data_IF_815062945620
#
_entry.id   IF_815062945620
#
_cell.length_a   1.000
_cell.length_b   1.000
_cell.length_c   1.000
_cell.angle_alpha   90.00
_cell.angle_beta   90.00
_cell.angle_gamma   90.00
#
_symmetry.space_group_name_H-M   'P 1'
#
loop_
_entity.id
_entity.type
_entity.pdbx_description
1 polymer ?
#
# COMPACT_ATOMS: atom_id res chain seq x y z
N UNK A 1 9.94 17.62 -10.84
CA UNK A 1 10.81 17.16 -11.47
C UNK A 1 10.34 15.76 -11.90
N UNK A 2 9.88 14.91 -12.65
CA UNK A 2 8.70 13.93 -13.21
C UNK A 2 10.35 12.77 -13.10
N UNK A 3 11.33 12.38 -12.13
CA UNK A 3 12.26 11.94 -12.02
C UNK A 3 11.29 9.89 -12.60
N UNK A 4 11.09 9.85 -13.82
CA UNK A 4 11.14 8.31 -14.73
C UNK A 4 12.33 7.11 -13.79
N UNK A 5 12.45 7.31 -12.69
CA UNK A 5 13.38 6.59 -12.52
C UNK A 5 12.71 5.19 -11.51
N UNK A 6 13.38 3.91 -12.29
CA UNK A 6 13.23 2.54 -12.02
C UNK A 6 13.08 2.36 -10.33
N UNK A 7 12.30 2.15 -9.69
CA UNK A 7 12.27 1.61 -8.35
C UNK A 7 12.74 0.40 -8.41
N UNK A 8 14.38 0.14 -7.52
CA UNK A 8 14.66 -1.18 -7.79
C UNK A 8 14.30 -2.07 -6.04
N UNK A 9 13.31 -3.27 -6.20
CA UNK A 9 12.63 -3.64 -5.34
C UNK A 9 13.40 -5.10 -4.97
N UNK A 10 13.81 -5.43 -3.95
CA UNK A 10 14.08 -6.64 -3.64
C UNK A 10 13.38 -7.21 -3.22
N UNK A 11 13.25 -8.77 -3.54
CA UNK A 11 12.35 -9.63 -3.13
C UNK A 11 12.72 -10.83 -2.03
N UNK A 12 13.33 -10.93 -0.85
CA UNK A 12 13.95 -11.66 -0.14
C UNK A 12 12.88 -12.72 0.43
N UNK A 13 12.60 -13.83 -0.15
CA UNK A 13 11.57 -15.14 0.36
C UNK A 13 12.05 -16.32 0.22
N UNK A 14 12.25 -17.16 0.51
CA UNK A 14 12.71 -18.65 0.31
C UNK A 14 11.78 -19.01 -0.53
N UNK A 15 10.28 -19.13 -0.80
CA UNK A 15 9.28 -19.73 -1.54
C UNK A 15 9.06 -19.02 -2.77
N UNK A 16 8.92 -20.08 -3.49
CA UNK A 16 9.77 -19.49 -5.37
C UNK A 16 8.08 -18.31 -5.76
N UNK A 17 6.79 -19.33 -5.02
CA UNK A 17 5.30 -18.83 -5.39
C UNK A 17 5.31 -17.44 -4.96
N UNK A 18 5.77 -17.11 -3.65
CA UNK A 18 5.37 -16.06 -2.89
C UNK A 18 6.55 -14.77 -4.35
N UNK A 19 7.79 -15.05 -3.89
CA UNK A 19 8.50 -14.30 -4.89
C UNK A 19 8.17 -14.02 -6.06
N UNK A 20 7.41 -14.81 -7.24
CA UNK A 20 7.26 -14.67 -8.30
C UNK A 20 5.39 -14.34 -8.49
N UNK A 21 4.59 -14.52 -7.25
CA UNK A 21 3.78 -13.87 -7.34
C UNK A 21 3.73 -12.11 -6.84
N UNK A 22 4.56 -12.09 -5.91
CA UNK A 22 5.01 -10.45 -5.42
C UNK A 22 5.95 -9.96 -6.52
N UNK A 23 6.63 -10.32 -7.48
CA UNK A 23 7.00 -9.86 -8.75
C UNK A 23 5.88 -9.31 -9.98
N UNK A 24 4.96 -10.03 -9.78
CA UNK A 24 3.72 -9.89 -10.63
C UNK A 24 2.53 -8.83 -10.49
N UNK A 25 2.57 -9.05 -8.99
CA UNK A 25 1.55 -7.67 -8.41
C UNK A 25 2.33 -6.80 -8.65
N UNK A 26 4.13 -6.20 -8.25
CA UNK A 26 4.56 -5.07 -8.37
C UNK A 26 5.09 -4.65 -9.53
N UNK A 27 4.97 -5.23 -10.47
CA UNK A 27 4.61 -5.32 -12.13
C UNK A 27 3.36 -4.47 -12.76
N UNK A 28 2.31 -4.96 -11.97
CA UNK A 28 1.34 -4.82 -12.19
C UNK A 28 0.57 -2.74 -11.63
N UNK A 29 1.20 -2.40 -10.82
CA UNK A 29 1.00 -1.32 -10.28
C UNK A 29 1.32 -0.44 -10.89
N UNK A 30 0.92 0.68 -11.43
CA UNK A 30 0.23 1.78 -12.39
C UNK A 30 0.97 2.46 -12.07
N UNK A 31 2.01 3.29 -12.31
CA UNK A 31 3.14 4.26 -11.71
C UNK A 31 4.02 4.44 -11.04
N UNK A 32 4.23 2.75 -10.15
CA UNK A 32 5.17 2.62 -9.67
C UNK A 32 6.70 2.07 -9.88
N UNK A 33 6.63 1.52 -11.72
CA UNK A 33 7.54 1.65 -12.12
C UNK A 33 8.89 0.78 -11.69
N UNK A 34 8.58 -0.57 -11.11
CA UNK A 34 9.03 -1.19 -10.30
C UNK A 34 9.90 -2.48 -10.85
N UNK A 35 11.31 -2.56 -10.90
CA UNK A 35 11.59 -3.98 -11.00
C UNK A 35 12.70 -4.73 -9.81
N UNK A 36 11.59 -5.31 -9.42
CA UNK A 36 11.98 -6.79 -8.70
C UNK A 36 12.74 -7.68 -9.02
N UNK A 37 13.49 -7.93 -7.98
CA UNK A 37 14.70 -8.78 -7.73
C UNK A 37 14.50 -9.71 -6.85
N UNK A 38 14.62 -11.11 -7.32
CA UNK A 38 14.42 -11.98 -6.08
C UNK A 38 15.63 -12.58 -5.91
N UNK A 39 15.49 -12.54 -4.69
CA UNK A 39 16.49 -13.34 -3.89
C UNK A 39 15.94 -14.57 -2.93
N UNK A 40 16.60 -15.93 -2.80
CA UNK A 40 16.06 -16.85 -2.21
C UNK A 40 17.03 -17.75 -1.07
N UNK A 41 17.82 -16.67 -0.88
CA UNK A 41 18.84 -17.12 0.68
C UNK A 41 19.14 -15.87 1.27
N UNK A 42 19.53 -15.83 2.39
CA UNK A 42 20.30 -14.64 3.17
C UNK A 42 21.94 -14.10 2.49
N UNK A 43 22.48 -15.42 2.25
CA UNK A 43 23.62 -14.94 1.65
C UNK A 43 23.72 -14.57 0.19
N UNK A 44 22.44 -14.69 -0.78
CA UNK A 44 22.06 -14.01 -2.05
C UNK A 44 21.71 -13.09 -1.85
N UNK A 45 20.74 -12.39 -0.77
CA UNK A 45 20.22 -11.20 -0.60
C UNK A 45 21.40 -9.72 -0.21
N UNK A 46 22.58 -10.72 0.89
CA UNK A 46 23.92 -10.20 1.31
C UNK A 46 24.71 -9.74 -0.12
N UNK A 47 25.21 -10.44 -1.20
CA UNK A 47 25.85 -10.27 -2.09
C UNK A 47 25.32 -9.76 -3.14
N UNK A 48 24.13 -9.61 -2.92
CA UNK A 48 23.17 -8.36 -4.25
C UNK A 48 23.58 -7.13 -3.66
N UNK A 49 23.06 -6.88 -2.28
CA UNK A 49 23.39 -5.63 -1.76
C UNK A 49 24.76 -5.12 -1.44
N UNK A 50 25.47 -5.86 -1.39
CA UNK A 50 27.08 -5.43 -1.86
C UNK A 50 27.60 -5.04 -3.08
N UNK A 51 26.91 -5.56 -3.88
CA UNK A 51 27.17 -5.18 -5.66
C UNK A 51 25.84 -3.90 -6.18
N UNK A 52 24.99 -4.21 -5.95
CA UNK A 52 24.01 -3.34 -6.54
C UNK A 52 23.13 -2.57 -5.46
N UNK A 53 22.49 -1.03 -5.69
CA UNK A 53 21.43 -0.27 -5.24
C UNK A 53 20.64 -1.25 -5.08
N UNK A 54 19.85 -0.80 -3.92
CA UNK A 54 18.25 -1.37 -3.72
C UNK A 54 17.58 -0.08 -3.21
N UNK A 55 16.00 0.10 -3.74
CA UNK A 55 15.42 1.44 -3.33
C UNK A 55 14.73 0.91 -1.47
N UNK A 56 13.84 0.00 -2.15
CA UNK A 56 12.86 -1.71 -0.94
C UNK A 56 13.62 -2.66 -1.22
N UNK A 57 13.53 -3.12 0.30
CA UNK A 57 13.45 -4.56 0.44
C UNK A 57 12.66 -5.11 1.10
N UNK A 58 11.73 -5.79 0.64
CA UNK A 58 10.52 -6.52 0.55
C UNK A 58 11.36 -8.16 1.30
N UNK A 59 11.34 -8.06 2.85
CA UNK A 59 11.62 -9.43 3.50
C UNK A 59 10.64 -10.30 3.88
N UNK A 60 10.80 -11.79 4.10
CA UNK A 60 9.84 -12.47 5.15
C UNK A 60 10.53 -12.56 6.44
N UNK A 61 9.74 -12.11 7.59
CA UNK A 61 10.75 -11.86 8.72
C UNK A 61 11.39 -13.92 8.89
N UNK A 62 10.66 -14.24 8.44
CA UNK A 62 11.31 -16.34 8.43
C UNK A 62 12.45 -16.51 7.42
N UNK A 63 12.55 -15.74 6.52
CA UNK A 63 13.84 -15.81 5.43
C UNK A 63 14.92 -16.43 5.88
N UNK A 64 15.51 -17.54 5.62
CA UNK A 64 16.69 -18.55 6.12
C UNK A 64 16.60 -19.00 7.55
N UNK A 65 15.12 -18.68 8.14
CA UNK A 65 14.76 -18.99 9.45
C UNK A 65 14.60 -17.89 9.95
N UNK A 66 14.99 -17.38 11.20
CA UNK A 66 14.57 -16.32 12.17
C UNK A 66 15.60 -14.83 11.39
N UNK A 67 14.82 -14.09 10.18
CA UNK A 67 16.06 -12.95 10.18
C UNK A 67 15.93 -11.77 10.54
N UNK A 68 17.11 -11.69 11.60
CA UNK A 68 17.23 -10.45 12.32
C UNK A 68 17.80 -9.13 11.13
N UNK A 69 16.81 -8.29 11.48
CA UNK A 69 16.69 -7.62 10.54
C UNK A 69 17.79 -6.47 11.22
N UNK A 70 17.40 -6.03 12.72
CA UNK A 70 18.61 -5.14 13.21
C UNK A 70 19.97 -5.16 13.08
N UNK A 71 20.30 -6.88 13.29
CA UNK A 71 22.19 -7.20 12.92
C UNK A 71 22.14 -6.93 11.33
N UNK A 72 21.07 -7.33 10.49
CA UNK A 72 21.57 -6.81 8.98
C UNK A 72 21.61 -5.92 8.58
N UNK A 73 20.89 -4.69 8.66
CA UNK A 73 21.28 -3.35 8.79
C UNK A 73 22.46 -2.11 9.39
N UNK A 74 22.93 -3.23 11.00
CA UNK A 74 23.68 -2.92 11.40
C UNK A 74 25.35 -3.45 10.42
N UNK A 75 25.32 -3.92 10.03
CA UNK A 75 26.16 -4.67 8.89
C UNK A 75 26.23 -4.37 7.13
N UNK A 76 24.93 -4.53 6.84
CA UNK A 76 25.06 -4.15 5.83
C UNK A 76 24.35 -2.86 4.99
N UNK A 77 23.47 -2.33 5.74
CA UNK A 77 22.71 -0.95 6.10
C UNK A 77 23.09 -0.08 5.14
N UNK A 78 22.72 0.33 4.11
CA UNK A 78 22.76 1.52 3.17
C UNK A 78 21.85 2.46 3.40
N UNK A 79 21.82 4.17 3.67
CA UNK A 79 21.19 5.13 4.14
C UNK A 79 20.31 5.16 2.97
N UNK A 80 18.97 5.54 3.01
CA UNK A 80 17.78 5.17 2.05
C UNK A 80 17.33 4.26 1.62
N UNK A 81 17.78 2.80 1.98
CA UNK A 81 16.71 1.53 2.12
C UNK A 81 15.51 1.63 2.96
N UNK A 82 14.81 1.51 1.92
CA UNK A 82 13.31 1.16 3.28
C UNK A 82 13.46 -0.64 3.63
N UNK A 83 12.68 -0.96 4.32
CA UNK A 83 12.40 -2.13 4.77
C UNK A 83 11.13 -2.53 4.97
N UNK A 84 10.55 -3.74 3.98
CA UNK A 84 9.12 -4.18 4.27
C UNK A 84 8.91 -5.21 5.08
N UNK A 85 8.43 -5.64 6.04
CA UNK A 85 7.91 -6.96 5.91
C UNK A 85 7.05 -8.02 5.17
N UNK A 86 6.77 -8.58 4.65
CA UNK A 86 6.10 -10.20 4.05
C UNK A 86 5.52 -10.94 5.25
N UNK A 87 4.47 -10.64 5.78
CA UNK A 87 3.56 -11.14 6.61
C UNK A 87 2.94 -12.96 6.40
N UNK A 88 3.43 -13.68 6.15
CA UNK A 88 3.27 -15.07 5.50
C UNK A 88 2.47 -15.88 6.82
N UNK A 89 2.90 -15.64 8.34
CA UNK A 89 2.49 -16.58 9.22
C UNK A 89 2.50 -15.78 10.46
N UNK A 90 2.56 -16.01 11.38
CA UNK A 90 1.78 -15.52 12.73
C UNK A 90 3.46 -14.56 12.92
N UNK A 91 3.17 -13.20 13.02
CA UNK A 91 4.70 -12.72 13.52
C UNK A 91 4.77 -11.87 14.24
N UNK A 92 5.53 -12.04 15.56
CA UNK A 92 5.71 -11.13 16.54
C UNK A 92 5.30 -9.34 16.63
N UNK A 93 4.51 -8.87 16.77
CA UNK A 93 4.54 -7.05 16.70
C UNK A 93 5.37 -6.73 17.11
N UNK A 94 6.80 -6.87 18.04
CA UNK A 94 7.85 -6.24 17.95
C UNK A 94 8.79 -6.62 17.33
N UNK A 95 8.72 -7.88 16.34
CA UNK A 95 9.55 -7.62 14.77
C UNK A 95 8.90 -6.60 13.93
N UNK A 96 8.04 -6.30 13.71
CA UNK A 96 7.32 -5.85 12.76
C UNK A 96 7.58 -4.36 13.16
N UNK A 97 7.50 -4.31 14.06
CA UNK A 97 8.20 -2.37 14.46
C UNK A 97 9.82 -2.21 14.35
N UNK A 98 10.20 -3.34 13.50
CA UNK A 98 11.54 -3.01 13.00
C UNK A 98 11.72 -2.99 11.30
N UNK A 99 10.43 -3.15 11.08
CA UNK A 99 10.50 -2.68 9.50
C UNK A 99 9.93 -0.74 9.23
N UNK A 100 9.94 -0.80 8.46
CA UNK A 100 9.62 0.75 7.93
C UNK A 100 8.08 0.52 7.50
N UNK A 101 6.96 -1.15 6.80
CA UNK A 101 5.83 -1.21 6.42
C UNK A 101 5.79 -2.88 6.64
N UNK A 102 4.58 -2.73 6.45
CA UNK A 102 4.53 -4.83 6.30
C UNK A 102 3.61 -4.86 5.26
N UNK A 103 3.55 -6.34 4.80
CA UNK A 103 2.28 -7.25 3.75
C UNK A 103 2.24 -7.79 4.28
N UNK A 104 0.59 -7.89 4.35
CA UNK A 104 0.35 -9.37 4.49
C UNK A 104 -0.34 -10.21 3.51
N UNK A 105 0.25 -11.49 3.28
CA UNK A 105 -0.28 -12.46 2.42
C UNK A 105 -1.29 -12.21 1.63
N UNK A 106 -2.48 -11.87 2.16
CA UNK A 106 -3.99 -11.08 1.80
C UNK A 106 -3.96 -10.25 0.97
N UNK A 107 -3.12 -9.26 1.01
CA UNK A 107 -3.33 -7.90 1.17
C UNK A 107 -3.43 -7.68 -0.89
N UNK A 108 -4.65 -6.66 -0.87
CA UNK A 108 -4.43 -6.64 -2.54
C UNK A 108 -4.03 -6.00 -2.94
N UNK A 109 -3.64 -5.87 -4.34
CA UNK A 109 -2.82 -5.03 -5.17
C UNK A 109 -3.15 -3.00 -4.61
N UNK A 110 -4.46 -2.64 -4.16
CA UNK A 110 -4.45 -1.40 -3.97
C UNK A 110 -3.76 -0.97 -2.83
N UNK A 111 -3.97 -2.19 -1.35
CA UNK A 111 -3.79 -2.05 -0.39
C UNK A 111 -2.00 -1.87 -0.09
N UNK A 112 -1.09 -2.69 -1.60
CA UNK A 112 0.42 -2.86 -1.64
C UNK A 112 0.59 -1.66 -2.17
N UNK A 113 0.15 -0.86 -3.05
CA UNK A 113 0.45 0.26 -4.08
C UNK A 113 0.37 1.48 -3.00
N UNK A 114 -0.47 1.34 -1.97
CA UNK A 114 -0.68 2.50 -1.31
C UNK A 114 0.33 2.64 -0.04
N UNK A 115 0.88 1.63 0.17
CA UNK A 115 1.63 1.03 1.45
C UNK A 115 2.98 1.92 0.89
N UNK A 116 3.59 1.06 -0.21
CA UNK A 116 4.51 1.40 -0.62
C UNK A 116 4.62 2.93 -1.53
N UNK A 117 3.72 3.48 -1.76
CA UNK A 117 3.69 5.08 -2.07
C UNK A 117 4.05 5.74 -0.84
N UNK A 118 2.91 5.80 0.57
CA UNK A 118 3.22 6.38 1.76
C UNK A 118 4.57 5.98 2.62
N UNK A 119 5.84 5.38 2.17
CA UNK A 119 6.43 4.62 2.36
C UNK A 119 7.86 5.50 1.78
N UNK A 120 7.54 6.06 0.29
CA UNK A 120 8.41 6.40 -0.62
C UNK A 120 8.65 8.52 -0.58
N UNK A 121 7.39 8.75 0.12
CA UNK A 121 7.16 10.26 0.15
C UNK A 121 7.00 11.12 1.30
N UNK A 122 8.05 10.18 2.30
CA UNK A 122 7.85 10.51 3.50
C UNK A 122 9.17 11.47 3.80
N UNK A 123 9.59 12.16 3.10
CA UNK A 123 10.88 13.32 3.68
C UNK A 123 10.27 14.67 2.74
N UNK A 124 9.02 15.06 1.62
CA UNK A 124 8.74 16.54 1.62
C UNK A 124 6.99 16.70 1.95
N UNK A 125 6.35 16.05 2.51
CA UNK A 125 5.27 16.72 3.04
C UNK A 125 4.53 16.25 4.36
N UNK A 126 5.56 16.16 5.31
CA UNK A 126 5.26 16.48 6.43
C UNK A 126 4.34 17.33 7.15
N UNK A 127 3.00 17.85 6.40
CA UNK A 127 1.98 18.34 7.60
C UNK A 127 1.08 17.80 7.43
N UNK A 128 0.61 16.90 6.62
CA UNK A 128 -0.90 16.26 5.98
C UNK A 128 -1.46 15.14 6.55
N UNK A 129 -0.43 13.93 7.22
CA UNK A 129 -1.00 12.59 7.14
C UNK A 129 -0.55 12.07 8.22
N UNK A 130 -1.16 12.46 9.67
CA UNK A 130 -1.44 12.49 11.31
C UNK A 130 -2.63 11.68 11.05
N UNK A 131 -2.83 10.46 9.70
CA UNK A 131 -4.55 10.00 10.20
C UNK A 131 -4.70 8.92 9.80
N UNK A 132 -3.80 7.94 11.14
CA UNK A 132 -4.70 6.39 10.53
C UNK A 132 -6.09 6.54 10.99
N UNK A 133 -6.85 7.79 11.10
CA UNK A 133 -8.16 8.36 10.95
C UNK A 133 -8.90 8.57 10.03
N UNK A 134 -8.28 9.06 8.82
CA UNK A 134 -8.50 9.71 7.37
C UNK A 134 -9.03 8.57 6.37
N UNK A 135 -9.37 9.73 5.37
CA UNK A 135 -9.83 8.87 4.45
C UNK A 135 -9.07 9.20 3.41
N UNK A 136 -8.35 7.67 2.56
CA UNK A 136 -7.48 8.36 1.51
C UNK A 136 -8.22 8.79 0.30
N UNK A 137 -7.37 9.71 -0.49
CA UNK A 137 -8.15 10.11 -1.81
C UNK A 137 -9.26 9.86 -2.71
N UNK A 138 -8.97 7.87 -2.79
CA UNK A 138 -9.56 7.12 -3.81
C UNK A 138 -11.09 6.69 -2.51
N UNK A 139 -10.96 6.93 -1.23
CA UNK A 139 -12.18 6.22 -0.49
C UNK A 139 -12.92 7.82 -0.67
N UNK A 140 -12.57 9.05 -0.63
CA UNK A 140 -12.61 10.63 -0.69
C UNK A 140 -13.31 10.72 -2.23
N UNK A 141 -12.84 9.98 -3.21
CA UNK A 141 -13.77 10.07 -4.48
C UNK A 141 -15.13 8.55 -4.78
N UNK A 142 -14.73 7.83 -3.95
CA UNK A 142 -15.96 6.87 -3.65
C UNK A 142 -16.81 7.12 -3.52
N UNK A 143 -16.83 7.57 -1.93
CA UNK A 143 -17.62 8.58 -1.37
C UNK A 143 -18.57 9.42 -1.70
N UNK A 144 -17.86 10.29 -2.71
CA UNK A 144 -18.15 11.63 -3.72
C UNK A 144 -19.59 10.72 -4.67
N UNK A 145 -19.02 9.58 -5.27
CA UNK A 145 -19.79 8.92 -6.14
C UNK A 145 -21.07 8.11 -5.87
N UNK A 146 -20.89 8.20 -4.08
CA UNK A 146 -21.99 7.18 -3.75
C UNK A 146 -22.94 8.43 -3.05
N UNK A 147 -22.70 9.17 -2.64
CA UNK A 147 -24.13 10.19 -3.07
C UNK A 147 -24.14 10.75 -3.93
N UNK A 148 -23.74 11.00 -4.85
CA UNK A 148 -24.45 11.00 -5.95
C UNK A 148 -25.43 9.87 -6.67
N UNK A 149 -25.56 8.99 -5.74
CA UNK A 149 -26.15 7.89 -6.19
C UNK A 149 -26.17 6.48 -6.86
N UNK A 150 -24.39 7.04 -7.28
CA UNK A 150 -23.81 5.83 -8.37
C UNK A 150 -24.13 4.57 -7.75
N UNK A 151 -23.87 3.11 -8.61
CA UNK A 151 -24.43 1.73 -8.52
C UNK A 151 -22.40 1.31 -8.16
N UNK A 152 -21.88 0.32 -7.58
CA UNK A 152 -21.19 -0.02 -7.82
C UNK A 152 -20.64 -0.38 -8.59
N UNK A 153 -21.26 -0.96 -9.86
CA UNK A 153 -20.83 -0.96 -11.20
C UNK A 153 -20.54 0.50 -11.91
N UNK A 154 -21.29 1.42 -11.44
CA UNK A 154 -20.90 2.50 -12.54
C UNK A 154 -19.64 3.26 -11.60
N UNK A 155 -19.66 3.18 -10.67
CA UNK A 155 -18.05 3.43 -9.68
C UNK A 155 -16.73 2.92 -10.56
N UNK A 156 -16.72 1.66 -10.83
CA UNK A 156 -16.06 0.53 -10.75
C UNK A 156 -15.77 1.07 -12.31
N UNK A 157 -16.36 1.63 -13.14
CA UNK A 157 -16.32 1.73 -14.69
C UNK A 157 -16.29 3.68 -14.32
N UNK A 158 -16.57 3.86 -14.01
CA UNK A 158 -15.91 5.42 -13.75
C UNK A 158 -15.05 5.66 -13.16
N UNK A 159 -14.05 4.90 -12.32
CA UNK A 159 -12.82 5.34 -11.39
C UNK A 159 -11.82 4.46 -11.65
N UNK A 160 -12.41 3.64 -13.31
CA UNK A 160 -11.26 2.04 -13.42
C UNK A 160 -10.83 1.19 -12.76
N UNK A 161 -12.12 0.53 -12.00
CA UNK A 161 -11.88 -0.03 -10.95
C UNK A 161 -12.31 -1.68 -11.10
N UNK A 162 -12.32 -2.77 -10.76
CA UNK A 162 -13.25 -3.73 -10.63
C UNK A 162 -14.27 -3.42 -9.53
N UNK A 163 -15.27 -4.26 -9.63
CA UNK A 163 -16.57 -3.78 -8.67
C UNK A 163 -16.18 -4.58 -7.20
N UNK A 164 -14.98 -5.45 -7.19
CA UNK A 164 -14.70 -6.07 -5.91
C UNK A 164 -14.26 -4.64 -4.99
N UNK A 165 -13.08 -3.82 -6.01
CA UNK A 165 -12.46 -2.82 -5.31
C UNK A 165 -13.03 -2.10 -4.98
N UNK A 166 -14.47 -1.73 -5.38
CA UNK A 166 -15.46 -0.64 -5.17
C UNK A 166 -15.91 -1.06 -3.77
N UNK A 167 -16.16 -2.45 -3.64
CA UNK A 167 -17.04 -2.79 -2.17
C UNK A 167 -15.89 -2.98 -1.45
N UNK A 168 -14.54 -3.38 -1.82
CA UNK A 168 -13.61 -3.24 -0.94
C UNK A 168 -12.89 -1.73 -0.01
N UNK A 169 -12.94 -1.19 -0.93
CA UNK A 169 -13.01 0.46 -0.24
C UNK A 169 -13.91 1.39 0.55
N UNK A 170 -15.71 0.45 0.21
CA UNK A 170 -16.98 1.17 0.82
C UNK A 170 -16.96 0.30 2.37
N UNK A 171 -16.09 -0.87 2.21
CA UNK A 171 -16.19 -1.81 3.59
C UNK A 171 -14.97 -0.51 4.59
N UNK A 172 -14.08 -0.44 3.66
CA UNK A 172 -12.90 0.51 4.30
C UNK A 172 -13.22 1.73 5.27
N UNK A 173 -14.30 2.34 4.13
CA UNK A 173 -15.03 3.85 4.31
C UNK A 173 -15.62 3.48 5.60
N UNK A 174 -17.01 2.52 5.97
CA UNK A 174 -17.55 2.13 6.80
C UNK A 174 -16.68 2.08 8.47
N UNK A 175 -16.02 1.12 7.93
CA UNK A 175 -14.85 1.26 9.02
C UNK A 175 -14.09 2.23 9.61
N UNK A 176 -13.67 2.69 8.97
CA UNK A 176 -12.87 4.30 9.40
C UNK A 176 -13.93 5.21 9.78
N UNK A 177 -15.16 5.59 8.85
CA UNK A 177 -16.46 6.67 9.27
C UNK A 177 -16.99 6.10 10.63
N UNK A 178 -17.39 4.77 10.61
CA UNK A 178 -18.16 4.15 11.57
C UNK A 178 -19.48 4.99 11.42
N UNK A 179 -19.72 4.83 9.75
CA UNK A 179 -21.36 5.94 8.97
C UNK A 179 -22.07 4.60 8.53
N UNK A 180 -22.78 3.78 8.93
CA UNK A 180 -23.65 2.76 8.39
C UNK A 180 -24.89 3.11 7.72
N UNK A 181 -25.14 4.75 7.56
CA UNK A 181 -26.00 4.95 6.80
C UNK A 181 -25.49 5.89 5.44
N UNK A 182 -26.68 5.58 4.17
CA UNK A 182 -26.40 6.25 3.61
C UNK A 182 -26.56 7.92 3.51
N UNK A 183 -27.43 8.58 4.17
CA UNK A 183 -28.04 10.01 4.62
C UNK A 183 -26.51 10.23 5.33
N UNK A 184 -26.13 9.73 6.70
CA UNK A 184 -25.48 9.85 7.68
C UNK A 184 -23.80 10.44 6.75
N UNK A 185 -24.11 9.33 5.32
CA UNK A 185 -22.89 9.55 4.59
C UNK A 185 -22.75 10.68 3.90
N UNK A 186 -23.39 10.86 3.14
CA UNK A 186 -24.32 12.38 2.62
C UNK A 186 -23.62 13.80 3.50
N UNK A 187 -24.19 13.74 4.80
CA UNK A 187 -24.03 14.69 5.59
C UNK A 187 -22.48 14.65 6.07
N UNK A 188 -21.98 13.71 6.49
CA UNK A 188 -20.54 13.85 6.17
C UNK A 188 -19.49 14.48 5.06
N UNK A 189 -20.13 14.08 3.79
CA UNK A 189 -19.64 14.44 2.65
C UNK A 189 -20.28 16.28 2.08
N UNK A 190 -20.84 16.36 2.78
CA UNK A 190 -21.19 18.10 2.68
C UNK A 190 -20.42 18.87 3.29
N UNK A 191 -20.30 18.01 5.01
CA UNK A 191 -19.35 18.59 5.80
C UNK A 191 -18.15 18.70 5.83
N UNK A 192 -17.40 17.64 5.22
CA UNK A 192 -16.16 18.12 4.66
C UNK A 192 -15.96 18.12 3.40
N UNK A 193 -17.06 19.13 2.75
CA UNK A 193 -16.31 19.79 1.78
C UNK A 193 -16.11 18.75 0.54
N UNK A 194 -16.28 17.28 0.54
CA UNK A 194 -16.10 16.46 -0.68
C UNK A 194 -17.37 16.28 -1.75
N UNK A 195 -18.30 16.99 -1.77
CA UNK A 195 -19.25 17.40 -2.45
C UNK A 195 -20.11 18.63 -2.03
N UNK A 196 -20.39 19.43 -3.13
CA UNK A 196 -21.39 20.71 -2.90
C UNK A 196 -23.10 20.20 -2.88
N UNK A 197 -24.16 21.28 -2.17
CA UNK A 197 -25.44 20.91 -3.03
C UNK A 197 -25.85 21.63 -3.87
N UNK A 198 -24.63 22.00 -4.76
CA UNK A 198 -24.74 22.16 -5.79
C UNK A 198 -25.04 20.45 -6.79
N UNK A 199 -23.88 20.20 -6.45
CA UNK A 199 -23.39 18.76 -7.10
C UNK A 199 -24.96 17.50 -6.80
N UNK A 200 -25.45 17.68 -6.22
CA UNK A 200 -26.54 16.62 -5.45
C UNK A 200 -28.32 17.27 -6.13
N UNK A 201 -27.75 18.79 -6.49
CA UNK A 201 -29.26 19.38 -6.85
C UNK A 201 -29.41 18.65 -8.27
N UNK A 202 -28.66 18.40 -9.26
CA UNK A 202 -28.67 17.66 -10.47
C UNK A 202 -29.39 16.70 -10.63
N UNK A 203 -28.80 15.85 -9.40
CA UNK A 203 -29.41 14.02 -9.13
C UNK A 203 -30.79 13.82 -8.57
N UNK A 204 -31.94 14.95 -8.25
CA UNK A 204 -32.39 14.90 -7.19
C UNK A 204 -34.10 15.14 -8.44
#
# INVERSE_FOLDING_TARGET
>A
MNNNTSLKIVIAETSVIIRSGLTAVLKRIPNLNAHPIEVSSPESLQNYIHMHPADIIIINPTFGGWFDLPAFKAEHGKSGIKYIAMVCSVIDNNILKEYDENFAMCDDVDVIASKINHLLHTEEEEEKDSEQETLSQREKEIITCVVKGMTNKAIADKLYLSIHTVITHRRNIARKLQIHSPAGLTIYAIVNKLVELSDIKDSL
#
